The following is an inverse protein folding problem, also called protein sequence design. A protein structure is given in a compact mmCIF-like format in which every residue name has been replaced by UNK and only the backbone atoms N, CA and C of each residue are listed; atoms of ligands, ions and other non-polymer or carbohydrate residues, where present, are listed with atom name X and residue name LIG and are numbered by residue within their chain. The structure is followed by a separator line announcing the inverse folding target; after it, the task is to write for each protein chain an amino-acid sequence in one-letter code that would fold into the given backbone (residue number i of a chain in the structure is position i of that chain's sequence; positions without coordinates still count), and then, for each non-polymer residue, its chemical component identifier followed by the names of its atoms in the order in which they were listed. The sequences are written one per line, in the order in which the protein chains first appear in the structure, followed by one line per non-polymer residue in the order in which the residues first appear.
data_IF_710977652510
#
_entry.id   IF_710977652510
#
_cell.length_a   1.000
_cell.length_b   1.000
_cell.length_c   1.000
_cell.angle_alpha   90.00
_cell.angle_beta   90.00
_cell.angle_gamma   90.00
#
_symmetry.space_group_name_H-M   'P 1'
#
loop_
_entity.id
_entity.type
_entity.pdbx_description
1 polymer ?
#
# COMPACT_ATOMS: atom_id res chain seq x y z
N UNK A 1 3.85 -9.64 -22.36
CA UNK A 1 4.43 -8.06 -21.32
C UNK A 1 4.08 -8.78 -20.17
N UNK A 2 4.96 -7.74 -19.21
CA UNK A 2 5.49 -8.30 -17.63
C UNK A 2 5.10 -7.12 -17.09
N UNK A 3 4.07 -6.92 -16.02
CA UNK A 3 3.70 -6.14 -14.86
C UNK A 3 5.28 -5.91 -14.38
N UNK A 4 6.66 -4.97 -14.24
CA UNK A 4 7.61 -4.81 -14.19
C UNK A 4 7.26 -4.26 -12.52
N UNK A 5 8.68 -4.74 -11.78
CA UNK A 5 8.16 -4.25 -10.12
C UNK A 5 9.21 -3.54 -9.94
N UNK A 6 9.54 -2.28 -9.39
CA UNK A 6 10.93 -1.77 -8.99
C UNK A 6 11.58 -2.38 -8.08
N UNK A 7 12.50 -3.36 -7.98
CA UNK A 7 13.25 -4.20 -6.89
C UNK A 7 13.58 -2.88 -5.48
N UNK A 8 13.47 -2.04 -5.34
CA UNK A 8 14.20 -0.34 -4.66
C UNK A 8 12.76 -0.29 -3.88
N UNK A 9 11.51 0.50 -4.85
CA UNK A 9 10.33 0.84 -3.80
C UNK A 9 9.37 0.00 -4.24
N UNK A 10 9.18 -1.24 -4.85
CA UNK A 10 8.47 -1.91 -4.87
C UNK A 10 7.07 -1.61 -5.67
N UNK A 11 6.88 -0.21 -6.12
CA UNK A 11 6.01 0.18 -7.56
C UNK A 11 5.54 -1.08 -8.64
N UNK A 12 4.94 -1.49 -8.93
CA UNK A 12 4.62 -2.04 -9.93
C UNK A 12 3.84 -1.03 -11.43
N UNK A 13 4.45 -1.30 -12.39
CA UNK A 13 4.63 -0.97 -13.68
C UNK A 13 3.68 -1.03 -14.20
N UNK A 14 2.89 -0.49 -15.76
CA UNK A 14 2.05 -1.21 -16.42
C UNK A 14 3.01 -2.22 -16.98
N UNK A 15 1.75 -3.37 -18.04
CA UNK A 15 2.65 -3.86 -18.68
C UNK A 15 3.50 -2.99 -19.47
N UNK A 16 4.71 -4.11 -19.94
CA UNK A 16 5.61 -3.53 -21.20
C UNK A 16 6.47 -4.97 -22.09
N UNK A 17 6.52 -4.70 -22.79
CA UNK A 17 8.00 -6.09 -23.36
C UNK A 17 9.15 -5.91 -22.64
N UNK A 18 9.75 -4.23 -22.23
CA UNK A 18 11.12 -4.41 -21.91
C UNK A 18 11.01 -3.55 -20.69
N UNK A 19 11.85 -3.76 -19.73
CA UNK A 19 11.89 -3.15 -18.35
C UNK A 19 11.69 -1.36 -18.77
N UNK A 20 11.05 -0.84 -17.69
CA UNK A 20 11.13 0.22 -17.65
C UNK A 20 12.57 0.98 -17.67
N UNK A 21 12.79 2.65 -18.31
CA UNK A 21 13.92 2.60 -18.09
C UNK A 21 14.50 3.09 -17.29
N UNK A 22 13.71 3.92 -16.50
CA UNK A 22 13.91 4.19 -14.64
C UNK A 22 12.09 4.28 -14.47
N UNK A 23 12.47 4.38 -13.02
CA UNK A 23 11.86 4.10 -11.96
C UNK A 23 11.15 5.73 -11.66
N UNK A 24 9.97 6.56 -12.29
CA UNK A 24 9.68 7.46 -11.80
C UNK A 24 9.69 7.84 -10.43
N UNK A 25 8.77 6.59 -9.17
CA UNK A 25 9.23 6.86 -7.92
C UNK A 25 10.46 6.90 -7.49
N UNK A 26 11.39 6.03 -7.92
CA UNK A 26 12.45 6.50 -6.92
C UNK A 26 13.47 7.64 -8.00
N UNK A 27 13.34 7.94 -8.80
CA UNK A 27 13.73 9.11 -9.40
C UNK A 27 12.89 10.22 -8.73
N UNK A 28 11.69 10.27 -7.50
CA UNK A 28 11.19 11.15 -7.15
C UNK A 28 12.45 12.01 -6.21
N UNK A 29 12.25 13.36 -5.77
CA UNK A 29 13.19 13.88 -4.87
C UNK A 29 13.14 12.97 -3.51
N UNK A 30 12.04 12.75 -3.16
CA UNK A 30 11.88 12.32 -1.55
C UNK A 30 12.44 10.57 -1.64
N UNK A 31 12.74 10.10 -2.45
CA UNK A 31 12.93 8.81 -2.50
C UNK A 31 14.62 8.35 -3.13
N UNK A 32 15.05 7.85 -2.67
CA UNK A 32 16.54 7.31 -3.32
C UNK A 32 16.88 6.77 -4.12
N UNK A 33 17.58 6.79 -4.98
CA UNK A 33 18.18 5.81 -6.32
C UNK A 33 18.65 4.81 -5.67
N UNK A 34 18.88 3.61 -5.90
CA UNK A 34 20.18 2.29 -5.24
C UNK A 34 20.89 2.99 -5.72
N UNK A 35 22.14 2.86 -5.08
CA UNK A 35 23.89 3.62 -5.68
C UNK A 35 24.39 2.48 -6.59
N UNK A 36 23.69 1.14 -6.60
CA UNK A 36 23.99 0.17 -7.81
C UNK A 36 23.22 -0.02 -8.72
N UNK A 37 22.37 1.22 -9.01
CA UNK A 37 21.25 1.54 -10.40
C UNK A 37 19.68 1.13 -9.50
N UNK A 38 19.18 1.45 -10.70
CA UNK A 38 17.84 0.25 -10.62
C UNK A 38 17.60 -0.69 -11.19
N UNK A 39 16.82 -1.47 -10.60
CA UNK A 39 16.14 -3.24 -11.12
C UNK A 39 14.99 -3.65 -11.32
N UNK A 40 14.60 -4.39 -12.06
CA UNK A 40 13.27 -5.06 -11.80
C UNK A 40 12.85 -6.02 -11.68
N UNK A 41 12.09 -6.49 -11.42
CA UNK A 41 11.53 -8.06 -11.19
C UNK A 41 10.21 -7.96 -11.44
N UNK A 42 10.11 -9.74 -10.90
CA UNK A 42 7.89 -9.27 -11.40
C UNK A 42 7.27 -10.16 -10.52
N UNK A 43 5.70 -9.77 -9.87
CA UNK A 43 5.47 -10.64 -8.83
C UNK A 43 5.79 -12.20 -9.05
N UNK A 44 5.59 -12.62 -10.10
CA UNK A 44 5.30 -13.71 -10.99
C UNK A 44 6.97 -14.94 -10.23
N UNK A 45 8.14 -13.37 -10.31
CA UNK A 45 9.65 -13.91 -10.17
C UNK A 45 9.53 -14.28 -8.88
N UNK A 46 8.87 -13.16 -8.05
CA UNK A 46 8.98 -13.08 -6.60
C UNK A 46 8.44 -14.41 -6.38
N UNK A 47 7.45 -14.55 -6.17
CA UNK A 47 6.66 -16.00 -6.11
C UNK A 47 7.24 -17.35 -6.41
N UNK A 48 8.07 -17.21 -7.53
CA UNK A 48 8.57 -18.19 -8.58
C UNK A 48 9.86 -18.56 -7.48
N UNK A 49 10.41 -17.81 -6.86
CA UNK A 49 11.74 -17.64 -5.80
C UNK A 49 11.82 -18.33 -4.72
N UNK A 50 10.29 -18.25 -4.38
CA UNK A 50 10.35 -18.94 -2.69
C UNK A 50 11.09 -18.43 -1.87
N UNK A 51 11.70 -17.41 -1.61
CA UNK A 51 12.65 -17.04 -0.90
C UNK A 51 11.44 -15.84 -0.08
N UNK A 52 10.55 -15.59 -0.33
CA UNK A 52 9.48 -14.65 0.89
C UNK A 52 8.54 -15.36 1.34
N UNK A 53 7.90 -14.68 2.33
CA UNK A 53 6.61 -15.08 3.13
C UNK A 53 6.16 -14.03 3.87
N UNK A 54 4.94 -13.62 3.92
CA UNK A 54 4.45 -12.84 4.44
C UNK A 54 4.00 -12.78 6.32
N UNK A 55 4.68 -11.97 7.05
CA UNK A 55 3.82 -12.09 8.32
C UNK A 55 2.92 -11.27 8.70
N UNK A 56 1.78 -11.56 9.15
CA UNK A 56 0.46 -11.35 9.41
C UNK A 56 0.45 -11.39 11.22
N UNK A 57 0.35 -9.97 11.53
CA UNK A 57 0.23 -9.76 13.38
C UNK A 57 -0.66 -8.72 13.95
N UNK A 58 -1.73 -9.58 14.18
CA UNK A 58 -2.45 -8.90 15.49
C UNK A 58 -1.84 -7.55 16.54
N UNK A 59 -2.28 -6.42 16.00
CA UNK A 59 -0.99 -5.35 16.69
C UNK A 59 -2.27 -4.92 18.02
N UNK A 60 -3.84 -4.88 17.50
CA UNK A 60 -5.07 -4.86 18.67
C UNK A 60 -5.92 -5.84 18.19
N UNK A 61 -6.85 -5.51 18.29
CA UNK A 61 -8.64 -6.37 18.53
C UNK A 61 -9.03 -5.52 16.88
N UNK A 62 -8.71 -6.20 15.76
CA UNK A 62 -9.01 -5.70 15.08
C UNK A 62 -8.23 -4.99 13.84
N UNK A 63 -7.12 -4.78 14.32
CA UNK A 63 -5.88 -4.41 13.42
C UNK A 63 -4.88 -5.60 13.23
N UNK A 64 -4.58 -5.68 12.38
CA UNK A 64 -3.62 -6.66 11.75
C UNK A 64 -2.52 -5.86 10.77
N UNK A 65 -1.37 -6.05 11.34
CA UNK A 65 0.36 -5.47 10.38
C UNK A 65 -0.06 -6.26 9.21
N UNK A 66 1.37 -6.00 8.40
CA UNK A 66 1.03 -7.46 7.25
C UNK A 66 2.74 -6.79 6.75
N UNK A 67 3.75 -7.66 6.94
CA UNK A 67 5.54 -7.52 6.47
C UNK A 67 5.47 -8.71 5.19
N UNK A 68 6.56 -8.18 4.68
CA UNK A 68 6.79 -9.36 4.05
C UNK A 68 8.58 -9.59 4.51
N UNK A 69 8.77 -11.27 4.42
CA UNK A 69 10.21 -11.33 5.04
C UNK A 69 10.57 -12.41 4.44
N UNK A 70 12.34 -12.21 3.75
CA UNK A 70 12.84 -10.94 4.39
C UNK A 70 12.76 -10.09 3.76
N UNK A 71 12.51 -8.83 3.86
CA UNK A 71 12.33 -7.75 3.64
C UNK A 71 12.33 -7.53 1.94
N UNK A 72 11.31 -6.79 1.42
CA UNK A 72 11.47 -6.36 0.15
C UNK A 72 11.16 -5.27 -0.21
N UNK A 73 12.13 -4.54 -1.18
CA UNK A 73 11.93 -3.23 -1.61
C UNK A 73 12.19 -2.14 -0.30
N UNK A 74 11.14 -1.26 0.12
CA UNK A 74 11.47 -0.16 1.09
C UNK A 74 11.05 -0.85 2.32
N UNK A 75 10.79 -2.53 2.31
CA UNK A 75 10.23 -3.36 3.62
C UNK A 75 9.35 -2.82 4.30
N UNK A 76 8.28 -2.26 3.61
CA UNK A 76 6.85 -1.30 4.09
C UNK A 76 6.35 -2.47 4.89
N UNK A 77 5.29 -1.87 6.00
CA UNK A 77 4.42 -2.20 6.21
C UNK A 77 2.51 -1.92 6.06
N UNK A 78 1.90 -2.62 5.79
CA UNK A 78 0.53 -2.37 5.28
C UNK A 78 -0.45 -3.26 6.50
N UNK A 79 -1.33 -2.60 6.66
CA UNK A 79 -2.67 -2.61 7.68
C UNK A 79 -4.07 -3.07 6.93
N UNK A 80 -4.57 -4.59 8.20
CA UNK A 80 -5.92 -4.76 7.35
C UNK A 80 -6.53 -4.14 8.61
N UNK A 81 -7.40 -3.33 8.35
CA UNK A 81 -8.64 -2.43 9.56
C UNK A 81 -9.77 -3.62 9.24
N UNK A 82 -10.13 -3.84 10.13
CA UNK A 82 -11.41 -5.20 10.21
C UNK A 82 -12.19 -4.52 11.28
N UNK A 83 -13.90 -3.72 10.69
CA UNK A 83 -14.47 -3.41 11.13
C UNK A 83 -15.65 -4.36 11.48
N UNK A 84 -16.93 -4.04 12.17
CA UNK A 84 -17.99 -4.82 11.97
C UNK A 84 -18.37 -4.73 10.45
N UNK A 85 -18.22 -4.10 9.53
CA UNK A 85 -19.33 -3.59 8.36
C UNK A 85 -18.35 -3.26 7.18
N UNK A 86 -16.73 -3.26 7.67
CA UNK A 86 -15.76 -3.25 6.81
C UNK A 86 -14.41 -2.95 6.82
N UNK A 87 -13.95 -4.09 5.96
CA UNK A 87 -12.10 -4.38 5.45
C UNK A 87 -11.75 -4.04 5.14
N UNK A 88 -10.75 -3.16 5.38
CA UNK A 88 -10.00 -2.06 4.86
C UNK A 88 -8.60 -2.44 4.64
N UNK A 89 -7.80 -2.72 3.73
CA UNK A 89 -6.26 -2.61 3.54
C UNK A 89 -5.79 -1.23 3.21
N UNK A 90 -5.40 -1.04 3.97
CA UNK A 90 -4.50 0.27 4.22
C UNK A 90 -3.11 0.28 3.47
N UNK A 91 -2.61 1.25 2.73
CA UNK A 91 -1.33 0.58 2.27
C UNK A 91 -1.21 -0.93 1.04
N UNK A 92 -0.13 -0.81 0.40
CA UNK A 92 -0.07 -2.43 0.13
C UNK A 92 1.57 -2.41 0.22
N UNK A 93 1.80 -3.82 0.32
CA UNK A 93 2.52 -4.46 -0.45
C UNK A 93 2.83 -4.87 -1.53
N UNK A 94 4.19 -5.88 -2.06
CA UNK A 94 4.58 -6.06 -3.11
C UNK A 94 4.03 -7.26 -3.16
N UNK A 95 4.84 -8.39 -2.64
CA UNK A 95 4.94 -9.57 -1.97
C UNK A 95 3.37 -10.35 -1.63
N UNK A 96 2.64 -10.88 -2.39
CA UNK A 96 1.83 -12.01 -1.88
C UNK A 96 1.91 -13.39 -2.57
N UNK A 97 1.37 -14.14 -1.55
CA UNK A 97 1.37 -15.63 -2.21
C UNK A 97 -0.03 -15.77 -1.63
N UNK A 98 -0.44 -17.23 -2.17
CA UNK A 98 -2.01 -17.64 -1.53
C UNK A 98 -1.98 -18.16 -0.13
N UNK A 99 -0.79 -18.63 0.54
CA UNK A 99 -1.02 -18.56 1.82
C UNK A 99 -1.50 -16.89 2.57
N UNK A 100 -0.91 -16.35 2.06
CA UNK A 100 -1.35 -14.81 2.00
C UNK A 100 -2.47 -14.53 1.95
N UNK A 101 -3.18 -14.79 0.78
CA UNK A 101 -4.48 -14.77 0.34
C UNK A 101 -5.41 -14.99 1.39
N UNK A 102 -5.23 -16.61 1.33
CA UNK A 102 -5.78 -17.20 2.50
C UNK A 102 -6.49 -16.77 3.98
N UNK A 103 -5.29 -16.56 4.72
CA UNK A 103 -5.21 -15.93 5.54
C UNK A 103 -6.20 -14.27 5.85
N UNK A 104 -5.88 -13.52 5.05
CA UNK A 104 -7.01 -12.35 3.99
C UNK A 104 -8.29 -12.67 4.54
N UNK A 105 -8.40 -13.69 3.82
CA UNK A 105 -9.96 -14.23 3.90
C UNK A 105 -10.57 -14.80 5.06
N UNK A 106 -9.29 -15.59 5.54
CA UNK A 106 -9.63 -16.03 7.21
C UNK A 106 -10.55 -15.10 7.91
N UNK A 107 -9.60 -13.57 7.61
CA UNK A 107 -9.25 -12.58 8.33
C UNK A 107 -10.99 -12.02 8.18
N UNK A 108 -11.38 -12.04 7.05
CA UNK A 108 -13.57 -11.61 6.73
C UNK A 108 -13.14 -10.98 5.19
N UNK A 109 -11.58 -10.91 4.33
CA UNK A 109 -11.66 -10.52 3.52
C UNK A 109 -11.05 -9.02 3.52
N UNK A 110 -11.40 -8.27 1.95
CA UNK A 110 -11.23 -7.27 1.75
C UNK A 110 -13.01 -6.71 1.17
N UNK A 111 -13.16 -5.03 1.90
CA UNK A 111 -13.91 -4.46 0.72
C UNK A 111 -13.47 -3.65 0.04
N UNK A 112 -12.49 -2.86 0.69
CA UNK A 112 -11.71 -2.05 -0.12
C UNK A 112 -9.91 -1.77 0.27
N UNK A 113 -9.25 -0.89 -0.59
CA UNK A 113 -8.23 -0.88 -0.20
C UNK A 113 -7.96 1.05 -0.44
N UNK A 114 -7.65 1.88 0.23
CA UNK A 114 -7.11 2.64 0.51
C UNK A 114 -5.67 3.21 0.48
N UNK A 115 -4.77 4.12 -0.09
CA UNK A 115 -3.72 4.37 -0.19
C UNK A 115 -3.08 5.80 0.34
N UNK A 116 -2.02 5.92 1.10
CA UNK A 116 -1.48 6.95 2.09
C UNK A 116 -1.04 7.73 0.63
N UNK A 117 0.24 7.09 0.05
CA UNK A 117 0.95 8.08 -1.07
C UNK A 117 1.85 7.24 -1.82
N UNK A 118 2.50 7.39 -3.02
CA UNK A 118 2.57 6.59 -3.89
C UNK A 118 4.01 5.78 -3.97
N UNK A 119 4.61 5.70 -2.76
CA UNK A 119 5.54 5.10 -2.20
C UNK A 119 5.40 3.63 -2.11
N UNK A 120 3.65 3.77 -1.20
CA UNK A 120 2.81 2.93 -0.46
C UNK A 120 2.20 2.00 -1.72
N UNK A 121 2.41 2.40 -3.22
CA UNK A 121 1.32 1.67 -4.01
C UNK A 121 1.56 0.45 -4.59
N UNK A 122 2.93 -0.27 -4.44
CA UNK A 122 3.39 -1.61 -4.92
C UNK A 122 2.72 -2.23 -5.82
N UNK A 123 2.02 -3.55 -5.49
CA UNK A 123 1.45 -3.91 -6.60
C UNK A 123 -0.11 -4.28 -6.28
N UNK A 124 -0.18 -2.52 -5.77
CA UNK A 124 -2.44 -2.37 -5.46
C UNK A 124 -3.00 -2.91 -6.56
N UNK A 125 -2.97 -3.11 -7.43
CA UNK A 125 -3.14 -3.05 -9.14
C UNK A 125 -4.20 -4.94 -8.65
N UNK A 126 -2.80 -5.66 -8.36
CA UNK A 126 -2.66 -6.92 -7.78
C UNK A 126 -3.57 -7.36 -6.81
N UNK A 127 -3.46 -7.22 -5.59
CA UNK A 127 -4.14 -6.87 -4.73
C UNK A 127 -5.89 -6.91 -4.97
N UNK A 128 -5.60 -5.89 -5.80
CA UNK A 128 -7.28 -5.09 -6.25
C UNK A 128 -8.11 -6.27 -7.42
N UNK A 129 -7.10 -7.05 -8.17
CA UNK A 129 -8.01 -7.45 -8.84
C UNK A 129 -8.38 -9.21 -8.36
N UNK A 130 -7.25 -9.57 -7.35
CA UNK A 130 -7.07 -10.86 -6.46
C UNK A 130 -8.51 -10.68 -5.52
N UNK A 131 -8.73 -9.32 -4.90
CA UNK A 131 -9.98 -9.66 -4.07
C UNK A 131 -11.33 -9.07 -4.16
N UNK A 132 -11.07 -8.53 -5.42
CA UNK A 132 -12.14 -7.85 -6.50
C UNK A 132 -12.83 -6.41 -5.88
N UNK A 133 -11.72 -5.38 -5.29
CA UNK A 133 -12.27 -4.12 -4.78
C UNK A 133 -11.56 -2.78 -5.28
N UNK A 134 -12.40 -1.85 -4.91
CA UNK A 134 -11.68 -1.00 -5.04
C UNK A 134 -10.79 -0.35 -4.81
N UNK A 135 -9.54 0.46 -5.18
CA UNK A 135 -8.57 1.22 -4.66
C UNK A 135 -8.93 2.47 -4.66
N UNK A 136 -8.88 3.22 -3.82
CA UNK A 136 -8.85 4.74 -3.45
C UNK A 136 -7.53 5.46 -3.58
N UNK A 137 -7.38 6.31 -4.49
CA UNK A 137 -6.29 7.09 -4.59
C UNK A 137 -6.91 8.67 -4.42
N UNK A 138 -6.38 9.63 -3.71
CA UNK A 138 -6.17 11.10 -3.94
C UNK A 138 -6.38 11.85 -5.44
N UNK A 139 -6.67 12.02 -5.86
CA UNK A 139 -6.89 12.96 -7.45
C UNK A 139 -4.99 13.76 -7.42
N UNK A 140 -4.73 14.38 -6.85
CA UNK A 140 -3.70 14.70 -6.55
C UNK A 140 -2.34 14.07 -6.82
N UNK A 141 -2.70 12.61 -6.38
CA UNK A 141 -1.50 11.74 -6.82
C UNK A 141 -1.66 11.14 -7.97
N UNK A 142 -2.60 11.28 -9.00
CA UNK A 142 -2.98 10.44 -9.66
C UNK A 142 -2.00 10.32 -11.00
N UNK A 143 -1.01 11.44 -11.30
CA UNK A 143 0.03 11.30 -12.03
C UNK A 143 1.30 10.13 -11.08
N UNK A 144 1.27 9.80 -10.20
CA UNK A 144 2.49 8.56 -9.91
C UNK A 144 1.45 7.34 -9.88
N UNK A 145 0.55 7.12 -10.32
CA UNK A 145 0.03 5.82 -10.51
C UNK A 145 0.50 5.28 -11.87
N UNK A 146 1.40 4.38 -11.42
CA UNK A 146 2.62 3.09 -12.86
C UNK A 146 1.99 1.93 -13.38
N UNK A 147 0.39 2.14 -12.76
CA UNK A 147 -0.06 0.80 -13.61
C UNK A 147 -1.22 1.33 -13.47
N UNK A 148 -2.20 1.39 -14.37
CA UNK A 148 -3.54 1.85 -14.67
C UNK A 148 -4.54 0.92 -14.12
N UNK A 149 -5.49 0.86 -13.69
CA UNK A 149 -6.82 -0.42 -13.49
C UNK A 149 -8.09 0.48 -13.27
N UNK A 150 -9.23 -0.66 -13.66
CA UNK A 150 -10.88 0.10 -13.33
C UNK A 150 -11.43 -0.11 -11.79
N UNK A 151 -10.31 -0.66 -11.03
CA UNK A 151 -10.44 -0.92 -9.78
C UNK A 151 -9.67 0.50 -8.87
N UNK A 152 -8.97 1.71 -9.62
CA UNK A 152 -8.46 2.87 -9.12
C UNK A 152 -10.17 3.83 -9.67
N UNK A 153 -10.28 4.41 -8.21
CA UNK A 153 -11.44 5.25 -7.71
C UNK A 153 -10.82 6.78 -7.33
N UNK A 154 -10.51 7.59 -8.10
CA UNK A 154 -9.79 9.10 -7.60
C UNK A 154 -11.01 9.68 -6.69
N UNK A 155 -10.46 9.91 -5.46
CA UNK A 155 -11.79 11.04 -4.84
C UNK A 155 -10.94 12.41 -4.41
N UNK A 156 -11.42 13.16 -4.30
CA UNK A 156 -11.00 14.36 -4.07
C UNK A 156 -11.58 15.68 -2.96
N UNK A 157 -11.01 16.18 -2.42
CA UNK A 157 -11.19 16.80 -1.32
C UNK A 157 -10.53 16.70 -0.09
N UNK A 158 -10.64 17.59 0.93
CA UNK A 158 -9.78 17.32 2.17
C UNK A 158 -10.24 15.67 3.21
N UNK A 159 -11.30 15.15 2.51
CA UNK A 159 -11.83 13.87 3.08
C UNK A 159 -12.68 13.13 2.46
N UNK A 160 -12.55 11.58 2.76
CA UNK A 160 -13.36 10.84 1.89
C UNK A 160 -14.05 9.77 3.03
N UNK A 161 -15.22 9.60 3.45
CA UNK A 161 -15.64 8.48 4.41
C UNK A 161 -16.01 7.25 3.53
N UNK A 162 -15.18 6.39 4.41
CA UNK A 162 -15.24 4.98 3.39
C UNK A 162 -16.69 4.37 4.10
N UNK A 163 -16.47 4.04 5.32
CA UNK A 163 -17.48 3.66 6.19
C UNK A 163 -17.90 4.31 7.90
N UNK A 164 -18.79 4.05 8.77
CA UNK A 164 -19.01 4.85 10.09
C UNK A 164 -18.05 4.91 10.97
N UNK A 165 -17.21 3.91 10.35
CA UNK A 165 -16.18 4.18 11.49
C UNK A 165 -14.69 4.49 10.67
N UNK A 166 -14.40 4.89 9.16
CA UNK A 166 -13.42 4.56 8.65
C UNK A 166 -13.39 6.47 7.72
N UNK A 167 -12.51 6.95 8.35
CA UNK A 167 -12.38 8.04 7.10
C UNK A 167 -11.29 8.02 6.73
N UNK A 168 -10.46 8.49 5.64
CA UNK A 168 -9.66 8.98 4.65
C UNK A 168 -9.46 10.49 4.92
N UNK A 169 -8.37 11.04 4.97
CA UNK A 169 -8.13 12.55 5.14
C UNK A 169 -6.74 13.00 4.86
N UNK A 170 -7.20 13.60 3.64
CA UNK A 170 -6.00 14.63 2.94
C UNK A 170 -5.25 15.51 3.17
N UNK A 171 -4.02 15.02 4.08
CA UNK A 171 -2.91 16.20 4.61
C UNK A 171 -2.09 16.99 3.71
N UNK A 172 -2.13 16.65 2.65
CA UNK A 172 -0.68 16.74 1.68
C UNK A 172 0.66 16.41 2.56
N UNK A 173 1.65 17.21 2.63
CA UNK A 173 3.06 17.10 2.95
C UNK A 173 3.72 16.16 1.98
N UNK A 174 4.19 14.78 2.30
CA UNK A 174 4.88 14.11 1.53
C UNK A 174 4.48 14.14 0.15
N UNK A 175 3.57 13.45 -0.10
CA UNK A 175 2.59 13.91 -1.90
C UNK A 175 1.44 15.09 -1.63
N UNK A 176 1.15 15.88 -2.66
CA UNK A 176 0.40 16.52 -2.52
C UNK A 176 -1.20 16.26 -2.39
N UNK A 177 -1.25 14.56 -2.58
CA UNK A 177 -2.61 13.47 -1.90
C UNK A 177 -2.07 13.34 -0.84
N UNK A 178 -1.47 13.21 -0.21
CA UNK A 178 -0.81 12.64 1.09
C UNK A 178 -1.93 12.93 2.34
N UNK A 179 -2.07 11.26 2.33
CA UNK A 179 -3.47 10.31 3.38
C UNK A 179 -3.37 9.91 4.25
N UNK A 180 -4.15 10.36 5.08
CA UNK A 180 -4.09 9.21 6.51
C UNK A 180 -4.83 8.85 6.78
N UNK A 181 -5.21 7.40 7.17
CA UNK A 181 -6.51 6.87 8.06
C UNK A 181 -7.12 7.11 9.07
N UNK A 182 -8.05 7.70 9.45
CA UNK A 182 -8.73 7.40 10.95
C UNK A 182 -9.44 6.43 10.91
N UNK A 183 -9.51 5.73 11.73
CA UNK A 183 -10.27 4.70 12.55
C UNK A 183 -10.48 4.85 14.22
N UNK A 184 -12.05 5.50 14.15
CA UNK A 184 -12.76 6.39 15.05
C UNK A 184 -12.98 5.25 16.04
N UNK A 185 -13.64 4.27 16.03
CA UNK A 185 -13.65 3.05 16.89
C UNK A 185 -12.31 2.19 17.59
N UNK A 186 -10.98 2.22 16.82
CA UNK A 186 -10.31 1.27 16.93
C UNK A 186 -9.35 1.83 18.64
N UNK A 187 -8.38 1.13 19.15
CA UNK A 187 -8.16 1.03 20.04
C UNK A 187 -9.36 1.40 21.69
N UNK A 188 -10.00 0.90 21.51
CA UNK A 188 -11.36 0.29 22.48
C UNK A 188 -11.96 1.82 22.28
N UNK A 189 -12.38 2.16 21.36
CA UNK A 189 -12.78 3.59 20.93
C UNK A 189 -12.18 4.99 21.39
N UNK A 190 -10.52 4.79 21.40
CA UNK A 190 -9.94 6.32 21.57
C UNK A 190 -9.31 6.68 20.10
N UNK A 191 -9.75 5.69 19.03
CA UNK A 191 -9.41 6.18 18.07
C UNK A 191 -7.96 5.56 17.32
N UNK A 192 -7.66 5.91 16.47
CA UNK A 192 -6.31 4.95 15.89
C UNK A 192 -6.25 5.90 14.37
N UNK A 193 -4.92 6.42 14.15
CA UNK A 193 -4.57 7.33 12.95
C UNK A 193 -3.47 6.26 12.48
N UNK A 194 -3.87 5.63 11.21
CA UNK A 194 -2.58 4.91 10.41
C UNK A 194 -1.96 6.50 9.48
N UNK A 195 -0.75 6.66 9.68
CA UNK A 195 -0.18 7.92 8.84
C UNK A 195 0.67 7.68 7.72
N UNK A 196 1.27 6.25 7.44
CA UNK A 196 2.19 6.00 6.67
C UNK A 196 3.12 6.96 6.97
N UNK A 197 4.26 7.59 5.89
CA UNK A 197 4.95 9.04 6.09
C UNK A 197 4.51 10.07 5.66
N UNK A 198 3.33 10.64 6.00
CA UNK A 198 2.38 11.53 6.17
C UNK A 198 2.79 12.62 7.36
N UNK A 199 3.12 11.80 8.70
CA UNK A 199 2.80 12.14 9.75
C UNK A 199 4.42 11.27 10.63
N UNK A 200 5.06 11.59 10.38
CA UNK A 200 6.45 10.84 11.25
C UNK A 200 6.30 11.62 12.54
N UNK A 201 6.66 10.22 13.62
CA UNK A 201 7.46 11.04 14.89
C UNK A 201 9.03 11.30 14.43
N UNK A 202 9.42 12.79 14.65
CA UNK A 202 10.70 12.97 14.61
C UNK A 202 11.66 12.60 16.03
N UNK A 203 12.76 11.93 15.94
CA UNK A 203 13.55 11.56 17.39
C UNK A 203 13.35 12.88 18.22
N UNK A 204 12.95 12.57 19.36
CA UNK A 204 13.26 14.01 20.68
C UNK A 204 14.71 13.92 20.62
N UNK A 205 15.17 15.18 21.00
CA UNK A 205 16.77 15.44 20.84
C UNK A 205 17.01 15.63 22.70
N UNK A 206 15.42 15.81 23.42
CA UNK A 206 15.30 15.75 24.94
C UNK A 206 15.70 14.35 25.80
#
# INVERSE_FOLDING_TARGET
MKNFVCTTCGVQYAASTEEPVNCMICNEERQYVNPQGQSWTTLDDLQASHTYQNEIIEEETGLYSMTTKPEFAIGQTTYLVKTESYNLLWDCITYFDETTIEKVKELGGLDAIALSHPHYYSTQVEWAERFDVPIYIHEDDKQWVMRPSKHIVFWSGESLQLSDELTVHRLGGHFKGGSVLHWSQGNEGKGILLTGDIIQVVADQE
#
